data_IF_556899233238
#
_entry.id   IF_556899233238
#
_cell.length_a   1.000
_cell.length_b   1.000
_cell.length_c   1.000
_cell.angle_alpha   90.00
_cell.angle_beta   90.00
_cell.angle_gamma   90.00
#
_symmetry.space_group_name_H-M   'P 1'
#
loop_
_entity.id
_entity.type
_entity.pdbx_description
1 polymer ?
#
# COMPACT_ATOMS: atom_id res chain seq x y z
N UNK A 1 -39.07 -36.46 19.53
CA UNK A 1 -38.86 -35.84 18.50
C UNK A 1 -38.10 -34.49 18.66
N UNK A 2 -36.99 -34.10 18.92
CA UNK A 2 -35.93 -32.70 19.04
C UNK A 2 -36.80 -31.66 18.43
N UNK A 3 -36.89 -30.20 18.75
CA UNK A 3 -37.53 -29.71 18.20
C UNK A 3 -36.06 -28.31 18.43
N UNK A 4 -35.80 -27.95 17.10
CA UNK A 4 -34.17 -26.63 17.33
C UNK A 4 -34.61 -26.04 16.47
N UNK A 5 -35.76 -25.47 15.75
CA UNK A 5 -36.22 -24.55 14.83
C UNK A 5 -35.88 -23.01 15.32
N UNK A 6 -35.31 -22.56 14.58
CA UNK A 6 -35.10 -20.54 15.18
C UNK A 6 -33.55 -20.80 15.23
N UNK A 7 -32.92 -21.90 16.10
CA UNK A 7 -31.67 -22.02 16.28
C UNK A 7 -30.50 -21.98 15.39
N UNK A 8 -29.18 -21.62 15.63
CA UNK A 8 -28.15 -20.80 14.73
C UNK A 8 -26.98 -22.33 14.90
N UNK A 9 -26.68 -22.94 13.15
CA UNK A 9 -25.44 -23.61 13.10
C UNK A 9 -24.91 -23.65 12.08
N UNK A 10 -23.81 -24.30 12.45
CA UNK A 10 -22.39 -24.13 11.10
C UNK A 10 -22.42 -24.94 10.77
N UNK A 11 -22.11 -25.29 9.41
CA UNK A 11 -21.52 -26.48 8.57
C UNK A 11 -20.30 -26.76 9.30
N UNK A 12 -19.92 -27.77 9.07
CA UNK A 12 -18.21 -28.38 9.71
C UNK A 12 -17.33 -27.79 8.36
N UNK A 13 -17.79 -28.43 7.36
CA UNK A 13 -17.19 -28.24 6.10
C UNK A 13 -16.82 -26.50 5.74
N UNK A 14 -17.86 -25.53 5.78
CA UNK A 14 -17.74 -24.82 5.13
C UNK A 14 -17.32 -23.72 6.39
N UNK A 15 -17.79 -23.81 7.50
CA UNK A 15 -18.54 -22.63 8.71
C UNK A 15 -19.59 -21.86 8.26
N UNK A 16 -20.12 -21.70 6.83
CA UNK A 16 -21.29 -21.14 6.78
C UNK A 16 -22.47 -21.42 7.67
N UNK A 17 -23.10 -20.08 8.30
CA UNK A 17 -24.08 -20.16 9.54
C UNK A 17 -25.36 -21.34 8.86
N UNK A 18 -26.16 -21.59 9.35
CA UNK A 18 -27.81 -21.75 8.77
C UNK A 18 -28.18 -21.78 10.19
N UNK A 19 -30.09 -21.66 9.83
CA UNK A 19 -30.93 -21.69 10.71
C UNK A 19 -31.20 -22.72 10.57
N UNK A 20 -32.25 -23.32 11.38
CA UNK A 20 -32.87 -24.58 11.64
C UNK A 20 -34.04 -24.14 11.27
N UNK A 21 -35.14 -24.99 10.27
CA UNK A 21 -36.17 -24.82 9.66
C UNK A 21 -37.21 -25.80 9.92
N UNK A 22 -36.78 -27.09 10.05
CA UNK A 22 -37.23 -28.31 10.43
C UNK A 22 -37.70 -29.16 11.71
N UNK A 23 -38.34 -29.49 12.33
CA UNK A 23 -38.04 -30.18 13.66
C UNK A 23 -37.57 -32.11 12.80
N UNK A 24 -36.81 -32.37 13.93
CA UNK A 24 -35.60 -33.14 13.63
C UNK A 24 -34.36 -33.33 14.37
N UNK A 25 -33.61 -34.76 14.26
CA UNK A 25 -32.09 -34.68 14.72
C UNK A 25 -31.53 -33.67 13.71
N UNK A 26 -30.80 -33.11 14.16
CA UNK A 26 -29.64 -32.74 13.27
C UNK A 26 -28.32 -33.11 12.55
N UNK A 27 -28.20 -32.76 11.32
CA UNK A 27 -27.06 -33.85 10.35
C UNK A 27 -26.06 -33.63 11.37
N UNK A 28 -24.96 -34.71 11.13
CA UNK A 28 -23.53 -34.54 11.53
C UNK A 28 -22.92 -33.80 10.65
N UNK A 29 -23.17 -32.95 9.79
CA UNK A 29 -22.46 -32.30 9.20
C UNK A 29 -22.74 -30.17 9.88
N UNK A 30 -23.31 -30.55 10.64
CA UNK A 30 -23.36 -29.07 11.31
C UNK A 30 -23.21 -29.24 12.66
N UNK A 31 -22.55 -28.25 13.28
CA UNK A 31 -22.09 -28.30 14.95
C UNK A 31 -23.22 -26.91 15.15
N UNK A 32 -23.43 -26.90 16.72
CA UNK A 32 -23.93 -25.29 17.00
C UNK A 32 -22.69 -24.71 17.56
N UNK A 33 -21.46 -25.00 17.46
CA UNK A 33 -20.04 -24.38 17.36
C UNK A 33 -19.93 -23.02 16.62
N UNK A 34 -19.57 -22.09 16.72
CA UNK A 34 -19.33 -20.77 15.42
C UNK A 34 -17.46 -21.24 15.64
N UNK A 35 -17.64 -20.88 14.04
CA UNK A 35 -16.39 -21.00 13.75
C UNK A 35 -15.18 -20.11 14.04
N UNK A 36 -13.86 -20.34 14.52
CA UNK A 36 -12.83 -19.00 15.01
C UNK A 36 -13.51 -17.71 14.05
N UNK A 37 -12.66 -16.41 14.27
CA UNK A 37 -12.48 -15.51 13.75
C UNK A 37 -11.22 -15.32 12.62
N UNK A 38 -11.08 -16.27 12.49
CA UNK A 38 -9.21 -16.68 11.54
C UNK A 38 -9.72 -18.16 10.83
N UNK A 39 -8.50 -18.52 9.97
CA UNK A 39 -9.03 -19.20 8.78
C UNK A 39 -8.99 -20.55 9.66
N UNK A 40 -10.08 -21.43 9.75
CA UNK A 40 -10.12 -22.71 10.92
C UNK A 40 -10.97 -23.68 9.98
N UNK A 41 -10.57 -24.89 10.91
CA UNK A 41 -11.01 -26.42 9.95
C UNK A 41 -11.68 -26.88 10.98
N UNK A 42 -12.45 -27.89 10.92
CA UNK A 42 -13.26 -28.55 12.31
C UNK A 42 -12.71 -29.87 12.16
N UNK A 43 -12.00 -30.27 13.43
CA UNK A 43 -10.91 -31.33 13.39
C UNK A 43 -11.65 -32.72 13.88
N UNK A 44 -13.28 -32.59 13.68
CA UNK A 44 -14.14 -33.83 14.42
C UNK A 44 -14.88 -33.21 15.68
N UNK A 45 -14.37 -32.57 16.77
CA UNK A 45 -14.17 -32.23 17.58
C UNK A 45 -14.46 -30.56 17.98
N UNK A 46 -14.11 -29.74 17.47
CA UNK A 46 -14.18 -28.42 17.79
C UNK A 46 -13.33 -27.57 16.02
N UNK A 47 -13.69 -26.57 16.50
CA UNK A 47 -12.34 -25.89 15.24
C UNK A 47 -11.58 -25.26 15.82
N UNK A 48 -10.06 -25.62 14.45
CA UNK A 48 -9.23 -25.46 14.81
C UNK A 48 -8.18 -24.46 13.52
N UNK A 49 -7.18 -23.97 14.11
CA UNK A 49 -6.74 -22.88 13.00
C UNK A 49 -5.89 -23.82 12.23
N UNK A 50 -6.80 -23.34 10.63
CA UNK A 50 -5.92 -23.62 9.43
C UNK A 50 -4.36 -23.20 9.35
N UNK A 51 -3.49 -23.46 9.82
CA UNK A 51 -1.87 -22.89 9.57
C UNK A 51 -1.67 -22.83 8.36
N UNK A 52 -1.98 -23.47 6.96
CA UNK A 52 -1.34 -23.64 5.72
C UNK A 52 -2.60 -22.39 5.13
N UNK A 53 -3.49 -21.84 5.77
CA UNK A 53 -4.62 -20.77 4.98
C UNK A 53 -4.10 -19.98 5.65
N UNK A 54 -3.87 -20.03 7.41
CA UNK A 54 -3.37 -18.66 8.06
C UNK A 54 -2.05 -18.27 7.20
N UNK A 55 -1.08 -19.53 7.12
CA UNK A 55 0.18 -18.72 6.35
C UNK A 55 0.40 -17.92 5.05
N UNK A 56 -0.61 -18.86 4.12
CA UNK A 56 -1.20 -18.27 2.79
C UNK A 56 -1.95 -16.79 3.01
N UNK A 57 -2.55 -16.27 4.11
CA UNK A 57 -3.58 -14.93 4.05
C UNK A 57 -2.33 -14.31 4.72
N UNK A 58 -1.42 -14.27 5.38
CA UNK A 58 -0.32 -13.79 6.44
C UNK A 58 0.80 -13.20 5.18
N UNK A 59 1.26 -14.34 4.32
CA UNK A 59 1.76 -13.41 3.10
C UNK A 59 0.95 -12.80 1.86
N UNK A 60 -0.32 -13.45 1.95
CA UNK A 60 -0.69 -12.29 0.84
C UNK A 60 -1.34 -11.25 1.10
N UNK A 61 -1.19 -10.70 2.88
CA UNK A 61 -1.63 -9.58 3.17
C UNK A 61 -0.08 -9.04 3.28
N UNK A 62 1.12 -9.31 3.40
CA UNK A 62 2.26 -8.90 3.29
C UNK A 62 2.33 -8.20 2.31
N UNK A 63 2.11 -9.15 1.04
CA UNK A 63 2.17 -8.55 0.06
C UNK A 63 1.15 -7.25 -0.93
N UNK A 64 0.67 -7.24 -0.02
CA UNK A 64 -0.94 -6.47 -0.04
C UNK A 64 -0.41 -4.80 -0.21
N UNK A 65 0.31 -5.55 1.46
CA UNK A 65 0.64 -3.93 1.70
C UNK A 65 2.24 -3.24 1.56
N UNK A 66 2.79 -4.42 0.73
CA UNK A 66 4.03 -3.56 0.10
C UNK A 66 3.98 -2.75 -0.89
N UNK A 67 2.66 -3.32 -2.03
CA UNK A 67 2.19 -3.09 -2.93
C UNK A 67 1.61 -1.80 -2.66
N UNK A 68 0.99 -1.53 -1.49
CA UNK A 68 -0.08 0.01 -0.78
C UNK A 68 1.20 0.93 -0.71
N UNK A 69 2.17 0.53 0.21
CA UNK A 69 3.43 1.53 0.08
C UNK A 69 4.07 2.29 -1.00
N UNK A 70 4.30 1.13 -2.26
CA UNK A 70 4.74 1.85 -2.80
C UNK A 70 3.91 2.48 -4.17
N UNK A 71 2.34 1.65 -4.33
CA UNK A 71 1.18 3.20 -4.82
C UNK A 71 1.32 4.43 -3.95
N UNK A 72 1.39 4.23 -2.55
CA UNK A 72 1.04 5.44 -2.04
C UNK A 72 2.36 6.76 -2.04
N UNK A 73 3.22 5.78 -1.98
CA UNK A 73 4.64 6.55 -2.33
C UNK A 73 4.79 7.52 -3.85
N UNK A 74 4.29 6.56 -4.58
CA UNK A 74 4.07 7.39 -6.05
C UNK A 74 2.70 8.28 -6.28
N UNK A 75 2.08 8.13 -5.61
CA UNK A 75 0.45 8.66 -5.22
C UNK A 75 1.51 9.98 -5.20
N UNK A 76 2.17 10.32 -3.75
CA UNK A 76 2.74 11.23 -3.51
C UNK A 76 3.38 12.08 -4.28
N UNK A 77 4.82 10.70 -4.75
CA UNK A 77 5.70 11.85 -5.81
C UNK A 77 4.74 12.57 -6.98
N UNK A 78 3.70 11.92 -7.57
CA UNK A 78 3.00 12.26 -8.33
C UNK A 78 2.18 13.45 -8.26
N UNK A 79 1.76 14.14 -6.91
CA UNK A 79 1.26 15.30 -6.54
C UNK A 79 2.59 16.74 -6.22
N UNK A 80 3.83 15.73 -5.84
CA UNK A 80 4.85 17.03 -6.03
C UNK A 80 5.46 17.29 -7.55
N UNK A 81 4.58 16.38 -8.60
CA UNK A 81 4.93 17.07 -10.18
C UNK A 81 3.66 17.06 -10.57
N UNK A 82 2.81 17.81 -10.42
CA UNK A 82 1.51 18.70 -10.33
C UNK A 82 2.30 19.43 -11.36
N UNK A 83 1.03 19.68 -12.64
CA UNK A 83 1.60 21.16 -13.75
C UNK A 83 2.89 21.08 -14.65
N UNK A 84 3.61 19.61 -13.93
CA UNK A 84 4.73 19.52 -15.21
C UNK A 84 3.79 18.18 -16.22
N UNK A 85 4.27 18.43 -17.51
CA UNK A 85 3.92 16.98 -18.70
C UNK A 85 5.20 16.07 -18.05
N UNK A 86 5.20 15.16 -18.90
CA UNK A 86 5.93 13.88 -18.98
C UNK A 86 7.36 14.45 -19.86
N UNK A 87 7.26 15.35 -20.79
CA UNK A 87 8.45 15.41 -21.59
C UNK A 87 9.36 16.18 -20.76
N UNK A 88 8.63 17.79 -20.01
CA UNK A 88 9.51 18.16 -18.74
C UNK A 88 9.65 17.37 -17.79
N UNK A 89 9.29 16.29 -17.59
CA UNK A 89 9.48 15.77 -15.87
C UNK A 89 11.04 14.95 -16.79
N UNK A 90 11.24 14.28 -17.88
CA UNK A 90 11.56 13.26 -18.48
C UNK A 90 13.32 14.14 -19.00
N UNK A 91 13.27 15.41 -18.86
CA UNK A 91 14.25 16.16 -19.34
C UNK A 91 14.75 17.15 -18.12
N UNK A 92 14.37 17.11 -17.12
CA UNK A 92 14.67 17.65 -15.39
C UNK A 92 16.36 17.25 -15.10
N UNK A 93 16.74 16.02 -15.25
CA UNK A 93 17.82 15.62 -15.15
C UNK A 93 18.72 15.96 -15.79
N UNK A 94 18.63 16.57 -17.34
CA UNK A 94 19.61 17.09 -17.91
C UNK A 94 19.36 18.61 -17.91
N UNK A 95 18.37 19.17 -17.52
CA UNK A 95 18.09 20.82 -17.37
C UNK A 95 19.18 20.61 -15.90
N UNK A 96 19.20 19.97 -14.83
CA UNK A 96 20.05 20.29 -13.58
C UNK A 96 21.61 19.99 -14.01
N UNK A 97 21.98 18.98 -14.87
CA UNK A 97 22.84 19.18 -14.75
C UNK A 97 23.20 19.53 -15.41
N UNK A 98 22.88 20.89 -17.08
CA UNK A 98 23.73 22.28 -17.57
C UNK A 98 23.33 22.79 -16.38
N UNK A 99 22.17 23.50 -15.89
CA UNK A 99 22.64 24.47 -14.64
C UNK A 99 23.62 24.70 -14.09
N UNK A 100 24.10 23.10 -13.33
CA UNK A 100 25.53 22.63 -12.57
C UNK A 100 26.87 22.71 -13.74
N UNK A 101 26.69 23.09 -14.62
CA UNK A 101 27.69 23.04 -16.23
C UNK A 101 28.39 21.97 -15.77
N UNK A 102 27.59 20.92 -15.42
CA UNK A 102 28.02 19.33 -15.71
C UNK A 102 27.96 19.43 -17.08
N UNK A 103 27.20 19.97 -18.31
CA UNK A 103 26.80 19.48 -19.02
C UNK A 103 26.85 21.09 -20.29
N UNK A 104 27.52 20.61 -21.65
CA UNK A 104 26.49 22.05 -22.43
C UNK A 104 25.33 22.68 -22.58
N UNK A 105 24.83 23.85 -22.20
CA UNK A 105 23.82 24.51 -22.41
C UNK A 105 23.43 24.17 -23.43
N UNK A 106 22.43 23.32 -23.49
CA UNK A 106 21.11 22.91 -24.68
C UNK A 106 19.80 23.52 -24.81
N UNK A 107 19.35 22.69 -23.68
CA UNK A 107 17.81 22.88 -23.37
C UNK A 107 17.58 24.35 -22.78
N UNK A 108 18.66 24.60 -21.85
CA UNK A 108 18.12 25.85 -20.87
C UNK A 108 18.87 27.08 -22.24
N UNK A 109 19.27 27.26 -22.67
CA UNK A 109 19.09 27.80 -23.70
C UNK A 109 18.06 28.28 -24.82
N UNK A 110 17.50 27.01 -25.42
CA UNK A 110 16.52 27.16 -25.93
C UNK A 110 15.08 27.62 -25.17
N UNK A 111 14.54 27.03 -23.88
CA UNK A 111 14.08 27.41 -22.58
C UNK A 111 14.11 29.17 -22.51
N UNK A 112 15.78 29.46 -22.34
CA UNK A 112 15.50 30.81 -22.17
C UNK A 112 15.26 31.90 -23.25
N UNK A 113 15.66 31.11 -24.70
CA UNK A 113 15.64 32.40 -25.60
C UNK A 113 13.91 31.85 -25.98
N UNK A 114 13.35 31.24 -25.90
CA UNK A 114 11.84 31.30 -25.50
C UNK A 114 10.73 31.90 -24.93
N UNK A 115 11.43 32.69 -23.73
CA UNK A 115 10.67 33.28 -22.48
C UNK A 115 10.90 34.36 -22.01
N UNK A 116 10.22 35.65 -22.41
CA UNK A 116 10.35 36.47 -22.32
C UNK A 116 10.38 37.12 -20.58
N UNK A 117 9.82 36.48 -19.73
CA UNK A 117 9.68 36.74 -17.92
C UNK A 117 10.74 36.35 -17.69
N UNK A 118 12.06 36.04 -18.01
CA UNK A 118 12.93 35.57 -17.55
C UNK A 118 14.31 36.79 -17.94
N UNK A 119 15.17 37.13 -16.77
CA UNK A 119 15.86 38.28 -16.93
C UNK A 119 17.31 38.14 -17.50
N UNK A 120 17.74 36.59 -17.21
CA UNK A 120 18.50 36.12 -17.57
C UNK A 120 19.08 34.65 -17.92
N UNK A 121 20.14 33.69 -18.48
CA UNK A 121 20.04 32.37 -18.27
C UNK A 121 20.51 32.33 -16.80
N UNK A 122 21.68 32.50 -15.75
CA UNK A 122 21.64 32.16 -14.64
C UNK A 122 20.62 32.43 -13.48
N UNK A 123 19.60 33.59 -13.90
CA UNK A 123 18.32 33.09 -13.05
C UNK A 123 17.32 31.76 -13.03
N UNK A 124 17.71 31.41 -14.60
CA UNK A 124 16.88 30.49 -15.20
C UNK A 124 17.72 28.92 -14.16
N UNK A 125 19.08 28.75 -14.44
CA UNK A 125 19.82 28.23 -13.51
C UNK A 125 19.59 27.87 -12.46
N UNK A 126 19.68 29.30 -11.51
CA UNK A 126 19.32 28.79 -10.05
C UNK A 126 18.03 28.46 -10.01
N UNK A 127 16.93 28.49 -10.69
CA UNK A 127 15.38 28.04 -10.62
C UNK A 127 15.58 27.09 -11.14
N UNK A 128 16.20 26.07 -11.62
CA UNK A 128 16.23 25.01 -11.82
C UNK A 128 17.35 23.98 -10.63
N UNK A 129 17.96 24.45 -10.83
CA UNK A 129 19.12 24.30 -8.98
C UNK A 129 18.10 24.08 -8.07
N UNK A 130 17.26 25.39 -7.49
CA UNK A 130 16.47 25.59 -6.46
C UNK A 130 15.19 24.22 -6.50
N UNK A 131 14.83 23.74 -7.29
CA UNK A 131 13.88 23.19 -7.72
C UNK A 131 14.55 21.66 -7.80
N UNK A 132 15.41 21.25 -8.40
CA UNK A 132 16.08 20.20 -8.16
C UNK A 132 16.70 19.59 -7.05
N UNK A 133 17.11 20.41 -6.00
CA UNK A 133 17.48 20.32 -4.41
C UNK A 133 16.01 20.31 -3.68
N UNK A 134 14.97 20.72 -3.86
CA UNK A 134 13.89 21.02 -2.98
C UNK A 134 13.44 19.40 -3.25
N UNK A 135 13.33 19.11 -4.66
CA UNK A 135 12.98 17.98 -4.89
C UNK A 135 13.75 16.62 -4.47
N UNK A 136 14.91 16.75 -4.50
CA UNK A 136 15.80 15.85 -3.45
C UNK A 136 15.50 15.77 -2.49
N UNK A 137 15.32 16.36 -1.57
CA UNK A 137 14.93 16.64 -0.27
C UNK A 137 13.47 15.75 -0.21
N UNK A 138 12.91 15.91 -0.46
CA UNK A 138 11.33 15.79 -0.58
C UNK A 138 11.22 14.25 -0.99
N UNK A 139 12.36 13.73 -2.03
CA UNK A 139 12.81 12.45 -2.45
C UNK A 139 13.42 11.65 -1.08
N UNK A 140 14.17 12.02 -0.59
CA UNK A 140 14.88 11.70 0.62
C UNK A 140 14.11 11.06 1.26
N UNK A 141 13.51 11.72 2.41
CA UNK A 141 12.30 11.94 2.85
C UNK A 141 11.35 10.82 3.05
N UNK A 142 10.29 10.96 1.35
CA UNK A 142 9.82 9.71 0.83
C UNK A 142 10.20 8.45 0.95
N UNK A 143 11.35 8.27 0.32
CA UNK A 143 12.24 6.91 0.66
C UNK A 143 12.29 6.40 1.99
N UNK A 144 13.00 7.19 2.74
CA UNK A 144 12.75 6.93 4.09
C UNK A 144 11.76 6.38 5.10
N UNK A 145 10.53 6.87 4.73
CA UNK A 145 9.44 6.75 5.32
C UNK A 145 8.84 5.28 4.47
N UNK A 146 9.11 5.12 3.45
CA UNK A 146 8.59 3.87 2.34
C UNK A 146 9.91 2.67 3.32
N UNK A 147 10.87 2.78 3.10
CA UNK A 147 11.88 1.75 3.56
C UNK A 147 11.32 1.77 5.18
N UNK A 148 11.30 2.15 6.01
CA UNK A 148 10.47 2.08 7.63
C UNK A 148 9.07 1.20 7.16
N UNK A 149 8.36 1.49 6.76
CA UNK A 149 7.49 0.68 6.47
C UNK A 149 7.33 -0.56 6.19
N UNK A 150 8.54 -0.79 4.82
CA UNK A 150 9.06 -2.50 4.28
C UNK A 150 9.25 -3.06 5.02
N UNK A 151 10.45 -2.05 5.98
CA UNK A 151 11.17 -3.32 7.15
C UNK A 151 10.03 -3.69 8.10
N UNK A 152 8.70 -2.38 8.70
CA UNK A 152 8.68 -2.83 9.78
C UNK A 152 7.00 -4.38 9.29
N UNK A 153 6.62 -4.22 7.84
CA UNK A 153 6.13 -5.17 6.67
C UNK A 153 7.19 -6.57 6.89
N UNK A 154 8.57 -6.51 6.86
CA UNK A 154 8.79 -7.36 6.57
C UNK A 154 9.19 -8.35 7.98
N UNK A 155 9.12 -7.21 9.59
CA UNK A 155 9.13 -7.77 10.77
C UNK A 155 8.11 -8.36 11.29
N UNK A 156 6.98 -7.96 10.68
CA UNK A 156 5.91 -8.19 11.09
C UNK A 156 5.58 -10.37 11.18
N UNK A 157 4.68 -10.43 12.45
CA UNK A 157 4.82 -11.79 12.58
C UNK A 157 3.59 -12.04 13.04
N UNK A 158 2.50 -11.35 13.06
CA UNK A 158 1.13 -11.64 13.30
C UNK A 158 0.08 -10.81 12.13
N UNK A 159 -0.58 -11.58 11.95
CA UNK A 159 -1.77 -10.32 11.00
C UNK A 159 -2.46 -9.30 11.94
N UNK A 160 -2.58 -8.77 13.20
CA UNK A 160 -2.56 -7.96 14.01
C UNK A 160 -1.75 -6.93 13.79
N UNK A 161 -0.58 -7.10 13.67
CA UNK A 161 0.89 -6.32 13.73
C UNK A 161 0.53 -5.88 12.24
N UNK A 162 0.18 -6.72 10.78
CA UNK A 162 0.02 -5.91 9.68
C UNK A 162 -1.22 -5.08 9.82
N UNK A 163 -2.29 -5.11 10.72
CA UNK A 163 -2.91 -4.32 10.69
C UNK A 163 -3.05 -2.74 11.45
N UNK A 164 -2.30 -3.36 12.28
CA UNK A 164 -1.62 -1.34 12.34
C UNK A 164 -0.58 -0.91 11.99
N UNK A 165 0.47 -1.85 10.96
CA UNK A 165 1.05 -1.57 9.70
C UNK A 165 -0.18 -0.53 8.58
N UNK A 166 -1.46 -1.41 8.44
CA UNK A 166 -1.85 -1.71 7.38
C UNK A 166 -2.41 0.22 7.94
N UNK A 167 -2.74 0.67 9.60
CA UNK A 167 -3.51 1.57 9.77
C UNK A 167 -2.77 2.79 9.94
N UNK A 168 -1.29 2.64 10.09
CA UNK A 168 -0.36 3.79 9.82
C UNK A 168 -0.22 4.12 9.02
N UNK A 169 0.01 2.93 7.61
CA UNK A 169 -0.01 3.45 6.21
C UNK A 169 -0.92 4.34 5.84
N UNK A 170 -2.47 4.11 5.89
CA UNK A 170 -3.68 5.27 6.35
C UNK A 170 -3.25 5.95 6.04
N UNK A 171 -2.94 6.47 7.73
CA UNK A 171 -2.53 8.00 8.41
C UNK A 171 -1.33 8.72 7.80
N UNK A 172 -0.39 8.01 7.34
CA UNK A 172 0.05 8.37 6.68
C UNK A 172 0.50 10.34 5.73
N UNK A 173 0.14 10.93 6.05
CA UNK A 173 0.35 12.10 5.36
C UNK A 173 1.38 12.49 4.77
N UNK A 174 1.00 13.32 3.50
CA UNK A 174 2.24 13.71 2.59
C UNK A 174 3.09 14.95 3.58
N UNK A 175 4.45 15.13 2.92
CA UNK A 175 5.30 15.98 4.05
C UNK A 175 4.89 17.71 3.69
#
# INVERSE_FOLDING_TARGET
MPDYRGEIYYSIQTGEQIVISEIGEISRDFTAQKPLNEPCKWDGQKWIKDEEKMTALFTQRKTALLQRIADKTDQFKAQYLQGYSQAEIDSFYRQEREARNELPEMILTEIFEGRDDLKSIEELKKKVIEKADLFAIIMGKLFAIKQNFETHIEQAKTLEDLDKIELEIEQWQKL
#
